data_IF_462387654672
#
_entry.id   IF_462387654672
#
_cell.length_a   1.000
_cell.length_b   1.000
_cell.length_c   1.000
_cell.angle_alpha   90.00
_cell.angle_beta   90.00
_cell.angle_gamma   90.00
#
_symmetry.space_group_name_H-M   'P 1'
#
loop_
_entity.id
_entity.type
_entity.pdbx_description
1 polymer ?
#
# COMPACT_ATOMS: atom_id res chain seq x y z
N UNK A 1 16.93 23.93 2.31
CA UNK A 1 15.70 23.46 1.53
C UNK A 1 15.32 22.03 1.61
N UNK A 2 14.36 21.08 2.68
CA UNK A 2 14.52 19.66 2.04
C UNK A 2 13.90 19.31 1.06
N UNK A 3 14.28 18.96 -0.10
CA UNK A 3 13.64 18.06 -1.10
C UNK A 3 12.94 17.17 -0.41
N UNK A 4 11.38 17.25 -1.26
CA UNK A 4 10.37 16.28 -0.85
C UNK A 4 10.61 14.83 -1.52
N UNK A 5 10.72 13.81 -1.16
CA UNK A 5 10.74 12.76 -1.00
C UNK A 5 9.45 11.89 -2.03
N UNK A 6 9.77 12.32 -3.48
CA UNK A 6 8.71 11.76 -3.79
C UNK A 6 8.70 10.34 -4.35
N UNK A 7 9.72 9.69 -4.54
CA UNK A 7 9.94 8.25 -4.79
C UNK A 7 9.30 7.32 -3.73
N UNK A 8 9.14 7.78 -2.50
CA UNK A 8 8.46 6.55 -2.18
C UNK A 8 6.40 6.91 -2.01
N UNK A 9 6.06 8.51 -2.59
CA UNK A 9 5.18 8.69 -2.37
C UNK A 9 4.00 8.29 -3.57
N UNK A 10 5.18 8.30 -4.84
CA UNK A 10 4.73 7.48 -6.04
C UNK A 10 4.53 5.52 -5.92
N UNK A 11 5.86 5.63 -5.40
CA UNK A 11 5.95 4.05 -5.07
C UNK A 11 4.50 3.37 -4.24
N UNK A 12 4.15 4.18 -3.23
CA UNK A 12 3.06 4.00 -2.57
C UNK A 12 1.55 4.20 -3.92
N UNK A 13 1.42 5.28 -4.39
CA UNK A 13 0.52 5.16 -5.19
C UNK A 13 0.39 4.22 -6.30
N UNK A 14 1.61 3.81 -6.60
CA UNK A 14 1.87 2.73 -7.85
C UNK A 14 1.19 1.12 -6.85
N UNK A 15 1.96 0.98 -5.90
CA UNK A 15 1.20 -0.33 -5.00
C UNK A 15 -0.07 -0.85 -4.83
N UNK A 16 -0.56 0.76 -4.25
CA UNK A 16 -2.10 0.63 -4.33
C UNK A 16 -2.92 -0.19 -5.35
N UNK A 17 -2.30 1.19 -6.61
CA UNK A 17 -3.01 0.95 -7.90
C UNK A 17 -2.87 -0.51 -8.55
N UNK A 18 -1.74 -0.83 -8.22
CA UNK A 18 -1.29 -2.99 -8.67
C UNK A 18 -1.92 -3.55 -8.02
N UNK A 19 -2.23 -3.82 -6.74
CA UNK A 19 -3.15 -4.32 -5.53
C UNK A 19 -4.75 -3.96 -6.03
N UNK A 20 -4.66 -3.24 -6.13
CA UNK A 20 -6.56 -2.89 -6.85
C UNK A 20 -6.67 -3.56 -7.92
N UNK A 21 -5.49 -3.54 -9.28
CA UNK A 21 -5.87 -3.83 -10.35
C UNK A 21 -5.69 -5.78 -10.03
N UNK A 22 -4.81 -6.44 -9.27
CA UNK A 22 -4.88 -7.73 -8.84
C UNK A 22 -6.11 -8.09 -8.36
N UNK A 23 -6.96 -7.25 -7.37
CA UNK A 23 -8.20 -7.81 -6.81
C UNK A 23 -9.36 -7.44 -7.57
N UNK A 24 -9.44 -6.51 -8.70
CA UNK A 24 -10.69 -6.30 -9.26
C UNK A 24 -10.70 -6.48 -10.89
N UNK A 25 -9.05 -6.41 -11.15
CA UNK A 25 -8.64 -5.99 -12.66
C UNK A 25 -8.85 -4.71 -13.02
N UNK A 26 -7.62 -4.76 -14.25
CA UNK A 26 -7.66 -3.67 -15.06
C UNK A 26 -8.74 -2.69 -15.18
N UNK A 27 -8.73 -1.35 -14.93
CA UNK A 27 -9.72 -0.49 -15.66
C UNK A 27 -9.10 0.65 -16.12
N UNK A 28 -9.57 1.42 -17.25
CA UNK A 28 -9.05 2.68 -18.08
C UNK A 28 -9.72 3.46 -17.55
N UNK A 29 -10.25 3.51 -16.53
CA UNK A 29 -11.17 4.75 -16.01
C UNK A 29 -9.89 5.80 -14.87
N UNK A 30 -10.03 6.70 -14.84
CA UNK A 30 -9.01 7.87 -13.79
C UNK A 30 -9.28 7.04 -12.29
N UNK A 31 -8.32 6.93 -11.45
CA UNK A 31 -8.91 6.91 -10.08
C UNK A 31 -8.46 8.26 -9.03
N UNK A 32 -8.88 8.09 -8.34
CA UNK A 32 -8.71 9.00 -6.55
C UNK A 32 -8.35 7.96 -5.65
N UNK A 33 -7.36 8.57 -4.82
CA UNK A 33 -6.51 7.95 -3.98
C UNK A 33 -6.59 8.73 -2.85
N UNK A 34 -7.05 8.35 -1.53
CA UNK A 34 -7.04 9.20 -0.48
C UNK A 34 -6.37 8.77 0.46
N UNK A 35 -5.58 9.68 0.72
CA UNK A 35 -4.27 9.48 1.87
C UNK A 35 -4.58 10.43 2.91
N UNK A 36 -4.50 10.21 4.32
CA UNK A 36 -4.27 10.77 5.75
C UNK A 36 -3.07 11.82 5.59
N UNK A 37 -3.40 13.07 6.18
CA UNK A 37 -2.32 14.02 6.22
C UNK A 37 -0.79 13.59 7.27
N UNK A 38 -0.97 12.43 7.89
CA UNK A 38 0.10 12.37 8.69
C UNK A 38 0.94 11.01 7.61
N UNK A 39 0.18 9.84 6.66
CA UNK A 39 0.44 9.01 5.52
C UNK A 39 1.87 9.97 4.91
N UNK A 40 1.02 10.83 4.13
CA UNK A 40 1.76 11.87 3.47
C UNK A 40 3.12 12.40 3.70
N UNK A 41 2.89 13.23 4.69
CA UNK A 41 3.62 13.37 5.84
C UNK A 41 5.48 12.28 5.70
N UNK A 42 4.79 11.08 5.80
CA UNK A 42 6.08 10.25 6.39
C UNK A 42 6.60 9.86 5.05
N UNK A 43 5.32 9.28 3.96
CA UNK A 43 5.83 9.35 2.57
C UNK A 43 6.89 10.66 1.52
N UNK A 44 6.50 11.57 2.48
CA UNK A 44 7.86 12.46 1.71
C UNK A 44 8.92 12.62 2.73
N UNK A 45 8.50 12.07 3.64
CA UNK A 45 9.87 12.19 5.05
C UNK A 45 9.94 13.42 5.74
N UNK A 46 8.70 15.09 5.59
CA UNK A 46 8.51 15.26 6.48
C UNK A 46 8.18 15.54 7.58
N UNK A 47 9.25 16.02 8.63
CA UNK A 47 8.86 15.93 10.10
C UNK A 47 7.39 16.56 10.67
N UNK A 48 6.48 17.87 9.86
CA UNK A 48 6.05 18.70 9.47
C UNK A 48 4.34 17.75 9.22
N UNK A 49 3.15 17.43 9.96
CA UNK A 49 2.01 17.24 9.30
C UNK A 49 1.20 18.17 9.17
N UNK A 50 1.71 19.51 8.70
CA UNK A 50 1.05 21.32 8.75
C UNK A 50 0.08 20.30 7.18
N UNK A 51 -1.06 20.49 7.12
CA UNK A 51 -1.52 20.04 5.83
C UNK A 51 -1.18 21.47 4.73
N UNK A 52 -0.91 22.91 5.25
CA UNK A 52 -0.79 23.43 4.23
C UNK A 52 0.56 23.87 3.84
N UNK A 53 1.83 22.79 4.59
CA UNK A 53 2.95 22.78 4.55
C UNK A 53 2.67 21.75 3.21
N UNK A 54 1.98 20.51 3.87
CA UNK A 54 2.13 19.44 2.70
C UNK A 54 2.06 19.87 1.54
N UNK A 55 0.86 20.55 1.51
CA UNK A 55 -0.33 20.99 0.00
C UNK A 55 0.96 21.80 -0.95
N UNK A 56 2.32 22.70 -0.47
CA UNK A 56 2.75 23.13 -1.36
C UNK A 56 4.00 22.36 -1.44
N UNK A 57 5.04 21.22 -0.85
CA UNK A 57 5.44 20.32 -1.63
C UNK A 57 4.78 19.40 -2.73
N UNK A 58 3.34 19.38 -2.53
CA UNK A 58 2.63 18.68 -3.47
C UNK A 58 2.32 19.36 -4.90
N UNK A 59 2.98 20.61 -4.46
CA UNK A 59 2.06 21.19 -5.99
C UNK A 59 3.13 20.96 -7.54
N UNK A 60 3.97 20.69 -6.81
CA UNK A 60 5.49 20.01 -7.89
C UNK A 60 5.02 18.37 -8.24
N UNK A 61 4.00 17.65 -7.85
CA UNK A 61 3.71 16.11 -7.84
C UNK A 61 3.59 16.18 -9.43
N UNK A 62 2.37 16.54 -10.33
CA UNK A 62 2.40 16.65 -11.29
C UNK A 62 3.36 16.38 -12.38
N UNK A 63 4.81 16.84 -12.03
CA UNK A 63 5.99 17.14 -12.81
C UNK A 63 6.93 15.83 -12.50
N UNK A 64 6.24 15.26 -11.42
CA UNK A 64 7.21 14.20 -11.16
C UNK A 64 6.37 13.06 -11.38
N UNK A 65 5.44 12.63 -11.86
CA UNK A 65 4.48 11.74 -12.28
C UNK A 65 4.37 11.72 -13.58
N UNK A 66 4.64 12.66 -14.39
CA UNK A 66 4.28 12.71 -15.79
C UNK A 66 4.58 11.84 -16.27
N UNK A 67 6.11 10.73 -16.51
CA UNK A 67 6.63 10.07 -17.45
C UNK A 67 5.96 8.75 -16.40
N UNK A 68 4.89 8.64 -15.78
CA UNK A 68 4.95 7.73 -15.50
C UNK A 68 2.98 7.36 -14.91
N UNK A 69 2.78 7.61 -13.86
CA UNK A 69 1.41 7.65 -13.43
C UNK A 69 0.76 9.09 -14.52
N UNK A 70 1.54 9.82 -15.09
CA UNK A 70 0.43 10.59 -15.77
C UNK A 70 0.69 12.40 -14.74
N UNK A 71 -0.04 13.40 -14.96
CA UNK A 71 0.27 14.35 -14.57
C UNK A 71 -1.03 14.26 -12.95
N UNK A 72 -0.54 13.48 -12.01
CA UNK A 72 -1.55 13.33 -10.90
C UNK A 72 -1.77 14.91 -10.17
N UNK A 73 -2.69 15.16 -10.33
CA UNK A 73 -3.72 16.42 -9.46
C UNK A 73 -3.75 16.02 -7.72
N UNK A 74 -3.43 17.23 -7.25
CA UNK A 74 -3.58 16.68 -5.94
C UNK A 74 -4.60 17.90 -5.21
N UNK A 75 -6.06 17.35 -4.50
CA UNK A 75 -6.86 18.57 -4.01
C UNK A 75 -6.63 17.64 -2.61
N UNK A 76 -7.28 18.49 -1.30
CA UNK A 76 -7.45 18.47 -0.02
C UNK A 76 -8.98 17.90 0.23
N UNK A 77 -9.37 17.20 0.84
CA UNK A 77 -10.45 16.89 1.65
C UNK A 77 -10.35 16.92 2.89
N UNK A 78 -10.67 18.03 3.76
CA UNK A 78 -10.24 17.73 5.54
C UNK A 78 -9.21 17.49 5.68
N UNK A 79 -9.11 16.34 6.27
CA UNK A 79 -7.91 15.82 6.82
C UNK A 79 -6.79 14.97 5.68
N UNK A 80 -7.65 14.80 4.76
CA UNK A 80 -6.80 13.86 3.74
C UNK A 80 -6.48 14.41 2.26
N UNK A 81 -5.40 14.06 1.54
CA UNK A 81 -5.48 14.23 0.37
C UNK A 81 -5.70 13.22 -0.73
N UNK A 82 -6.36 13.64 -1.86
CA UNK A 82 -7.17 13.33 -2.68
C UNK A 82 -5.90 13.16 -3.76
N UNK A 83 -5.67 12.36 -4.13
CA UNK A 83 -4.29 12.04 -5.53
C UNK A 83 -5.24 11.67 -6.48
N UNK A 84 -5.82 12.24 -7.49
CA UNK A 84 -6.52 12.38 -8.89
C UNK A 84 -5.44 11.79 -9.95
N UNK A 85 -5.50 10.59 -10.47
CA UNK A 85 -4.65 9.93 -11.36
C UNK A 85 -5.69 9.54 -12.16
N UNK A 86 -4.91 10.32 -13.44
CA UNK A 86 -5.26 9.75 -15.10
C UNK A 86 -5.24 8.09 -15.08
N UNK A 87 -6.03 7.80 -16.34
CA UNK A 87 -6.28 6.91 -16.79
C UNK A 87 -4.82 6.55 -17.34
N UNK A 88 -3.93 6.80 -18.20
CA UNK A 88 -2.72 6.63 -18.15
C UNK A 88 -1.47 5.83 -17.10
N UNK A 89 -2.28 6.50 -15.79
CA UNK A 89 -1.60 6.09 -14.72
C UNK A 89 -1.98 4.67 -14.51
N UNK A 90 -2.63 4.40 -14.29
CA UNK A 90 -3.63 2.61 -14.64
C UNK A 90 -2.89 2.07 -15.61
N UNK A 91 -3.17 2.66 -17.09
CA UNK A 91 -2.04 2.00 -17.69
C UNK A 91 -0.78 1.35 -17.66
N UNK A 92 -0.21 2.50 -17.37
CA UNK A 92 1.27 2.45 -16.66
C UNK A 92 1.32 0.80 -16.19
N UNK A 93 0.84 1.32 -14.57
CA UNK A 93 0.54 0.18 -14.02
C UNK A 93 0.55 -0.93 -13.98
N UNK A 94 -0.51 -1.50 -15.15
CA UNK A 94 -0.92 -2.46 -16.27
C UNK A 94 0.40 -3.26 -16.88
N UNK A 95 1.15 -2.06 -17.94
CA UNK A 95 1.47 -2.49 -19.05
C UNK A 95 2.87 -2.61 -18.59
N UNK A 96 3.67 -1.75 -17.56
CA UNK A 96 5.29 -1.42 -17.47
C UNK A 96 5.07 -1.98 -15.87
N UNK A 97 4.60 -2.10 -15.38
CA UNK A 97 4.95 -2.83 -13.91
C UNK A 97 5.59 -4.11 -14.08
N UNK A 98 6.36 -5.16 -13.40
CA UNK A 98 6.66 -6.50 -13.82
C UNK A 98 4.89 -7.18 -12.65
N UNK A 99 4.83 -8.52 -12.95
CA UNK A 99 3.59 -8.89 -12.49
C UNK A 99 3.62 -8.96 -11.02
N UNK A 100 2.81 -8.66 -9.81
CA UNK A 100 2.99 -9.08 -8.54
C UNK A 100 2.81 -10.39 -8.13
N UNK A 101 3.36 -11.31 -8.33
CA UNK A 101 3.39 -12.38 -8.55
C UNK A 101 3.09 -13.01 -7.00
N UNK A 102 3.45 -12.74 -6.39
CA UNK A 102 3.82 -12.92 -4.70
C UNK A 102 2.42 -12.50 -4.19
N UNK A 103 1.53 -11.19 -4.10
CA UNK A 103 0.91 -10.44 -4.02
C UNK A 103 -0.75 -11.38 -5.01
N UNK A 104 -0.98 -11.38 -5.95
CA UNK A 104 -1.79 -12.69 -6.96
C UNK A 104 -1.95 -13.90 -5.94
N UNK A 105 -1.05 -14.62 -5.62
CA UNK A 105 -0.56 -15.84 -5.28
C UNK A 105 -1.70 -15.97 -3.45
N UNK A 106 -0.91 -14.86 -2.62
CA UNK A 106 -1.58 -14.50 -1.50
C UNK A 106 -3.42 -13.62 -1.82
N UNK A 107 -3.63 -13.53 -2.67
CA UNK A 107 -5.11 -12.89 -3.19
C UNK A 107 -5.69 -13.89 -3.39
N UNK A 108 -5.10 -14.76 -3.87
CA UNK A 108 -5.76 -16.25 -4.68
C UNK A 108 -6.29 -16.89 -3.44
N UNK A 109 -5.33 -17.07 -2.29
CA UNK A 109 -5.40 -17.30 -1.06
C UNK A 109 -6.40 -17.51 -0.13
N UNK A 110 -6.73 -16.10 -0.14
CA UNK A 110 -7.28 -15.16 0.49
C UNK A 110 -9.00 -15.39 0.08
N UNK A 111 -9.34 -15.85 -0.98
CA UNK A 111 -10.50 -15.95 -1.47
C UNK A 111 -10.94 -17.30 -1.58
N UNK A 112 -10.15 -18.32 -1.28
CA UNK A 112 -10.33 -19.73 -0.08
C UNK A 112 -11.37 -19.74 0.67
N UNK A 113 -12.17 -20.58 0.92
CA UNK A 113 -13.15 -20.89 2.31
C UNK A 113 -12.06 -21.66 3.00
N UNK A 114 -12.50 -21.20 4.32
CA UNK A 114 -11.77 -22.05 5.29
C UNK A 114 -10.03 -21.90 5.32
N UNK A 115 -10.16 -19.68 5.17
CA UNK A 115 -8.20 -20.11 5.20
C UNK A 115 -7.81 -20.10 6.48
N UNK A 116 -6.34 -20.95 6.66
CA UNK A 116 -5.60 -20.95 8.09
C UNK A 116 -4.42 -20.38 7.70
N UNK A 117 -3.98 -19.83 9.19
CA UNK A 117 -2.35 -19.11 9.25
C UNK A 117 -1.62 -19.68 8.61
N UNK A 118 -1.70 -21.27 8.34
CA UNK A 118 -0.84 -22.23 7.78
C UNK A 118 -0.90 -21.62 5.78
N UNK A 119 -2.09 -21.57 5.46
CA UNK A 119 -1.83 -21.36 4.17
C UNK A 119 -1.54 -20.01 3.65
N UNK A 120 -1.69 -19.19 4.35
CA UNK A 120 -1.50 -17.78 4.19
C UNK A 120 0.42 -18.00 4.28
N UNK A 121 1.15 -18.45 5.36
CA UNK A 121 2.40 -18.62 5.88
C UNK A 121 3.17 -19.35 4.63
N UNK A 122 2.32 -20.37 3.88
CA UNK A 122 2.94 -21.48 2.93
C UNK A 122 2.78 -20.27 1.41
N UNK A 123 2.07 -19.61 1.10
CA UNK A 123 2.38 -18.37 0.39
C UNK A 123 4.05 -17.73 0.30
N UNK A 124 3.86 -16.84 1.47
CA UNK A 124 5.27 -16.15 1.95
C UNK A 124 6.26 -16.69 1.91
N UNK A 125 6.02 -18.14 2.62
CA UNK A 125 7.74 -19.05 2.43
C UNK A 125 7.77 -19.47 1.02
N UNK A 126 7.12 -19.61 0.21
CA UNK A 126 7.13 -20.02 -1.49
C UNK A 126 8.26 -18.67 -2.11
N UNK A 127 8.04 -17.60 -1.54
CA UNK A 127 8.43 -16.53 -1.95
C UNK A 127 9.81 -15.95 -1.45
N UNK A 128 10.15 -16.36 -0.30
CA UNK A 128 11.36 -15.87 0.76
C UNK A 128 11.56 -17.02 1.91
N UNK A 129 12.53 -17.18 2.54
CA UNK A 129 12.90 -18.38 3.17
C UNK A 129 12.69 -17.52 4.61
N UNK A 130 12.94 -16.00 4.67
CA UNK A 130 12.91 -15.22 5.70
C UNK A 130 11.70 -14.54 6.04
N UNK A 131 10.96 -15.41 6.59
CA UNK A 131 9.72 -14.80 7.09
C UNK A 131 8.99 -14.42 8.58
N UNK A 132 9.01 -13.15 8.63
CA UNK A 132 8.67 -13.42 10.29
C UNK A 132 6.71 -13.57 10.28
N UNK A 133 6.16 -14.09 11.46
CA UNK A 133 4.86 -14.34 12.13
C UNK A 133 4.77 -14.28 13.59
N UNK A 134 4.27 -13.47 13.84
CA UNK A 134 3.72 -13.14 15.07
C UNK A 134 2.44 -12.66 15.48
N UNK A 135 1.79 -13.21 16.65
CA UNK A 135 0.69 -13.26 17.42
C UNK A 135 0.43 -11.24 17.74
N UNK A 136 -0.54 -10.86 17.41
CA UNK A 136 -0.95 -9.71 18.02
C UNK A 136 -1.73 -9.29 19.41
N UNK A 137 -1.14 -9.17 20.36
CA UNK A 137 -1.14 -9.46 20.98
C UNK A 137 -2.13 -8.02 21.75
N UNK A 138 -3.58 -8.07 22.39
CA UNK A 138 -4.20 -6.86 22.67
C UNK A 138 -5.17 -5.97 21.78
N UNK A 139 -4.94 -6.71 20.39
CA UNK A 139 -5.23 -6.38 19.38
C UNK A 139 -6.76 -6.30 19.28
N UNK A 140 -8.09 -6.32 18.94
CA UNK A 140 -9.73 -6.54 18.43
C UNK A 140 -9.60 -6.41 16.52
N UNK A 141 -8.45 -5.27 16.00
CA UNK A 141 -8.38 -5.40 14.72
C UNK A 141 -7.93 -6.29 14.03
N UNK A 142 -6.55 -6.57 14.53
CA UNK A 142 -5.85 -7.51 13.29
C UNK A 142 -5.22 -9.01 14.90
N UNK A 143 -5.20 -10.15 14.31
CA UNK A 143 -4.70 -11.31 15.23
C UNK A 143 -3.09 -11.41 14.82
N UNK A 144 -2.33 -11.55 13.49
CA UNK A 144 -1.31 -11.87 13.14
C UNK A 144 -0.76 -10.62 12.45
N UNK A 145 0.82 -10.36 12.58
CA UNK A 145 1.74 -9.63 11.55
C UNK A 145 2.40 -10.79 11.04
N UNK A 146 2.62 -10.33 9.34
CA UNK A 146 3.21 -11.34 8.63
C UNK A 146 3.95 -10.60 7.59
N UNK A 147 5.34 -10.75 7.61
CA UNK A 147 6.32 -9.92 6.49
C UNK A 147 7.67 -10.47 6.20
N UNK A 148 7.82 -9.81 4.90
CA UNK A 148 9.29 -10.79 4.56
C UNK A 148 10.48 -9.91 5.60
N UNK A 149 11.34 -10.56 6.52
CA UNK A 149 12.29 -10.08 7.28
C UNK A 149 13.82 -9.28 6.26
N UNK A 150 13.79 -9.68 4.88
CA UNK A 150 14.57 -9.33 4.16
C UNK A 150 13.99 -7.85 2.96
N UNK A 151 12.85 -7.95 2.95
CA UNK A 151 12.11 -6.74 2.21
C UNK A 151 12.06 -7.53 0.69
N UNK A 152 11.89 -8.43 0.52
CA UNK A 152 11.64 -9.17 -0.43
C UNK A 152 10.81 -10.12 -0.53
N UNK A 153 9.69 -10.52 -1.72
CA UNK A 153 9.40 -9.76 -2.77
C UNK A 153 8.53 -8.08 -2.27
N UNK A 154 8.41 -7.93 -1.53
CA UNK A 154 7.87 -6.53 -0.55
C UNK A 154 9.00 -6.22 0.75
N UNK A 155 8.32 -5.26 1.37
CA UNK A 155 8.65 -4.84 2.77
C UNK A 155 7.53 -4.15 3.20
N UNK A 156 6.13 -4.59 2.90
CA UNK A 156 4.85 -4.64 3.36
C UNK A 156 4.50 -5.45 4.73
N UNK A 157 4.22 -4.69 5.75
CA UNK A 157 3.71 -5.29 7.25
C UNK A 157 1.99 -5.58 6.67
N UNK A 158 1.64 -7.44 6.35
CA UNK A 158 0.85 -7.81 6.88
C UNK A 158 -0.11 -8.23 7.74
N UNK A 159 -0.97 -6.84 8.31
CA UNK A 159 -1.92 -7.35 9.28
C UNK A 159 -3.09 -8.53 9.04
N UNK A 160 -3.10 -9.30 9.58
CA UNK A 160 -4.77 -10.53 9.13
C UNK A 160 -5.37 -10.21 10.39
N UNK A 161 -6.28 -10.58 9.99
CA UNK A 161 -7.76 -11.24 10.36
C UNK A 161 -7.85 -12.17 10.42
N UNK A 162 -8.86 -13.35 10.99
CA UNK A 162 -9.47 -14.23 11.09
C UNK A 162 -11.41 -13.95 12.03
N UNK A 163 -12.00 -13.77 11.15
CA UNK A 163 -13.47 -13.55 11.51
C UNK A 163 -14.03 -15.35 11.57
N UNK A 164 -15.25 -15.38 12.78
CA UNK A 164 -15.53 -16.14 13.09
C UNK A 164 -16.05 -17.15 12.00
N UNK A 165 -16.59 -16.51 10.60
CA UNK A 165 -16.89 -17.45 9.76
C UNK A 165 -15.69 -18.15 9.25
N UNK A 166 -14.42 -18.26 8.98
CA UNK A 166 -13.58 -18.91 8.72
C UNK A 166 -12.68 -17.37 7.63
N UNK A 167 -13.14 -16.70 7.20
CA UNK A 167 -12.86 -15.70 6.56
C UNK A 167 -11.09 -14.82 6.38
N UNK A 168 -10.25 -14.71 6.18
CA UNK A 168 -9.18 -13.99 6.42
C UNK A 168 -9.36 -12.40 5.77
N UNK A 169 -9.33 -11.64 6.53
CA UNK A 169 -9.16 -10.38 5.87
C UNK A 169 -7.94 -9.82 6.31
N UNK A 170 -7.23 -8.65 5.71
CA UNK A 170 -6.05 -8.06 5.76
C UNK A 170 -5.80 -6.59 5.18
N UNK A 171 -5.10 -5.82 6.39
CA UNK A 171 -4.44 -4.92 5.90
C UNK A 171 -2.91 -4.91 6.10
N UNK A 172 -1.98 -3.88 4.93
CA UNK A 172 -0.87 -3.98 5.03
C UNK A 172 -0.73 -2.37 4.56
N UNK A 173 0.57 -2.25 5.63
CA UNK A 173 1.17 -1.29 6.30
C UNK A 173 2.35 -0.95 5.76
N UNK A 174 2.87 0.39 5.70
CA UNK A 174 4.55 0.26 5.44
C UNK A 174 5.33 0.19 6.33
N UNK A 175 5.96 -0.31 6.88
CA UNK A 175 7.15 0.06 7.83
C UNK A 175 6.99 0.57 8.57
N UNK A 176 6.96 1.91 8.26
CA UNK A 176 6.55 3.19 9.05
C UNK A 176 5.29 3.61 9.69
N UNK A 177 4.26 3.16 8.67
CA UNK A 177 3.15 3.53 9.27
C UNK A 177 2.50 2.00 10.08
N UNK A 178 2.69 0.85 9.98
CA UNK A 178 2.80 -0.24 11.05
C UNK A 178 3.97 0.39 12.58
N UNK A 179 4.52 0.99 12.25
CA UNK A 179 5.76 1.58 13.56
C UNK A 179 4.72 2.78 14.63
N UNK A 180 3.87 3.47 13.33
CA UNK A 180 3.31 4.40 14.00
C UNK A 180 2.15 4.40 14.34
N UNK A 181 1.35 3.11 14.34
CA UNK A 181 -0.44 2.65 14.95
C UNK A 181 0.02 2.27 16.12
N UNK A 182 1.27 1.58 16.69
CA UNK A 182 1.61 0.93 17.95
C UNK A 182 0.64 -0.48 18.14
N UNK A 183 0.67 -0.90 17.48
CA UNK A 183 -0.25 -2.70 17.48
C UNK A 183 1.21 -3.79 18.36
#
# INVERSE_FOLDING_TARGET
>A
METANYTRLIKSLTDVMQEAQVKIGYDRHPITLYYPTESVARLLGTPEDDAAYIERLLADLPAHTADTLGAVEVTRDEERFCFHIPAEGAQYVHEKLPDPAFLREFLQVLRGLEVSLDDILAVFRKFSGCVHCEKIEGSDEFDYLVYFEDGTPDSYRYCIKFDDDGDAVYHRFTPEDYAAFGF
#
